data_IF_561106897749
#
_entry.id   IF_561106897749
#
_cell.length_a   1.000
_cell.length_b   1.000
_cell.length_c   1.000
_cell.angle_alpha   90.00
_cell.angle_beta   90.00
_cell.angle_gamma   90.00
#
_symmetry.space_group_name_H-M   'P 1'
#
loop_
_entity.id
_entity.type
_entity.pdbx_description
1 polymer ?
#
# COMPACT_ATOMS: atom_id res chain seq x y z
N UNK A 1 1.67 -2.28 -23.85
CA UNK A 1 2.23 -2.72 -22.37
C UNK A 1 2.30 -1.49 -21.19
N UNK A 2 1.96 -1.75 -20.02
CA UNK A 2 2.34 -1.15 -18.60
C UNK A 2 3.31 -1.63 -18.08
N UNK A 3 4.75 -0.98 -17.73
CA UNK A 3 5.87 -1.61 -17.33
C UNK A 3 5.21 -1.37 -15.37
N UNK A 4 6.41 -2.28 -14.68
CA UNK A 4 5.82 -2.15 -13.46
C UNK A 4 6.26 -0.98 -12.68
N UNK A 5 7.30 -0.16 -13.64
CA UNK A 5 7.85 1.11 -13.21
C UNK A 5 6.65 1.89 -13.14
N UNK A 6 5.68 1.70 -14.22
CA UNK A 6 4.51 2.77 -14.36
C UNK A 6 4.03 2.47 -13.15
N UNK A 7 3.33 1.63 -12.82
CA UNK A 7 2.69 1.22 -11.96
C UNK A 7 2.80 1.67 -10.36
N UNK A 8 4.62 1.01 -10.22
CA UNK A 8 5.16 1.92 -8.86
C UNK A 8 5.02 3.15 -8.93
N UNK A 9 5.41 4.11 -9.96
CA UNK A 9 5.28 5.45 -9.67
C UNK A 9 3.61 6.03 -9.98
N UNK A 10 2.77 5.84 -9.65
CA UNK A 10 1.14 5.69 -9.67
C UNK A 10 1.28 5.27 -7.96
N UNK A 11 1.47 4.53 -7.82
CA UNK A 11 1.76 4.39 -6.34
C UNK A 11 2.09 5.40 -5.53
N UNK A 12 3.89 5.85 -6.06
CA UNK A 12 4.51 6.84 -5.16
C UNK A 12 3.28 8.11 -5.24
N UNK A 13 2.83 8.35 -6.64
CA UNK A 13 1.48 9.88 -6.43
C UNK A 13 0.73 9.45 -5.81
N UNK A 14 -0.02 8.30 -5.13
CA UNK A 14 -1.03 8.11 -4.26
C UNK A 14 -0.56 8.09 -3.20
N UNK A 15 0.47 7.62 -2.45
CA UNK A 15 1.28 7.83 -1.16
C UNK A 15 1.19 9.40 -1.42
N UNK A 16 1.84 10.24 -2.07
CA UNK A 16 2.38 11.60 -1.30
C UNK A 16 1.20 12.09 -1.64
N UNK A 17 -0.38 11.91 -2.38
CA UNK A 17 -1.54 12.57 -2.39
C UNK A 17 -2.09 12.19 -0.70
N UNK A 18 -2.28 11.30 -0.07
CA UNK A 18 -2.41 10.66 0.99
C UNK A 18 -1.80 10.99 2.33
N UNK A 19 -0.73 11.15 1.90
CA UNK A 19 0.82 11.34 3.20
C UNK A 19 1.02 12.82 3.56
N UNK A 20 0.95 13.39 2.21
CA UNK A 20 1.90 14.67 1.62
C UNK A 20 2.93 14.84 0.71
N UNK A 21 3.43 16.04 0.05
CA UNK A 21 4.46 15.62 -0.44
C UNK A 21 5.80 15.62 -0.47
N UNK A 22 5.82 15.57 1.42
CA UNK A 22 7.43 15.12 1.80
C UNK A 22 7.92 13.94 1.81
N UNK A 23 6.49 13.12 1.67
CA UNK A 23 6.78 11.60 1.65
C UNK A 23 7.47 10.57 0.95
N UNK A 24 8.12 9.82 1.67
CA UNK A 24 9.57 9.22 0.95
C UNK A 24 8.93 7.66 0.87
N UNK A 25 8.99 7.05 -0.58
CA UNK A 25 8.60 5.94 -0.61
C UNK A 25 9.66 5.23 -0.83
N UNK A 26 10.00 4.07 -1.14
CA UNK A 26 10.61 3.08 -1.68
C UNK A 26 9.60 2.08 -2.50
N UNK A 27 9.89 1.18 -3.58
CA UNK A 27 9.85 0.03 -3.72
C UNK A 27 10.98 -1.51 -3.63
N UNK A 28 10.44 -2.10 -3.45
CA UNK A 28 11.03 -3.89 -2.52
C UNK A 28 10.48 -4.51 -3.63
N UNK A 29 11.62 -5.48 -4.93
CA UNK A 29 10.81 -6.77 -5.52
C UNK A 29 10.18 -7.89 -4.02
N UNK A 30 9.06 -7.96 -5.08
CA UNK A 30 8.49 -9.29 -3.89
C UNK A 30 7.83 -10.70 -4.70
N UNK A 31 7.37 -11.37 -4.52
CA UNK A 31 6.39 -12.55 -5.24
C UNK A 31 5.00 -12.55 -4.40
N UNK A 32 3.83 -12.30 -5.57
CA UNK A 32 3.11 -12.66 -5.14
C UNK A 32 2.37 -13.46 -6.12
N UNK A 33 1.54 -14.61 -5.81
CA UNK A 33 1.19 -15.49 -6.67
C UNK A 33 -0.07 -15.17 -7.85
N UNK A 34 -0.75 -13.89 -7.50
CA UNK A 34 -1.57 -13.32 -8.36
C UNK A 34 -1.03 -12.18 -9.54
N UNK A 35 0.38 -11.73 -9.10
CA UNK A 35 1.15 -11.10 -9.97
C UNK A 35 2.69 -11.38 -10.78
N UNK A 36 3.12 -11.45 -11.74
CA UNK A 36 4.49 -10.92 -11.97
C UNK A 36 4.80 -10.32 -13.27
N UNK A 37 5.78 -9.26 -13.14
CA UNK A 37 6.52 -8.95 -11.51
C UNK A 37 5.52 -8.41 -10.72
N UNK A 38 6.59 -8.14 -9.14
CA UNK A 38 5.65 -7.90 -8.07
C UNK A 38 6.40 -6.84 -7.45
N UNK A 39 6.26 -6.18 -6.78
CA UNK A 39 6.74 -5.16 -5.99
C UNK A 39 5.99 -5.07 -4.64
N UNK A 40 6.73 -4.18 -3.38
CA UNK A 40 6.29 -4.06 -2.12
C UNK A 40 6.65 -2.55 -2.12
N UNK A 41 5.58 -1.98 -1.44
CA UNK A 41 5.93 -0.30 -1.47
C UNK A 41 5.76 0.37 -0.34
N UNK A 42 7.40 0.75 1.03
CA UNK A 42 7.22 0.65 1.52
C UNK A 42 7.07 2.78 1.79
N UNK A 43 6.73 3.15 2.71
CA UNK A 43 7.05 4.34 3.79
C UNK A 43 7.79 4.64 4.18
N UNK A 44 8.19 5.60 4.39
CA UNK A 44 9.15 6.11 5.40
C UNK A 44 8.24 7.18 6.70
N UNK A 45 8.67 6.09 7.78
CA UNK A 45 7.50 6.23 9.23
C UNK A 45 8.33 6.55 10.12
N UNK A 46 8.51 7.87 10.71
CA UNK A 46 9.66 8.43 11.73
C UNK A 46 8.64 8.48 13.29
N UNK A 47 7.86 8.04 13.42
CA UNK A 47 6.92 7.47 14.39
C UNK A 47 7.00 6.28 14.77
N UNK A 48 7.47 5.25 14.04
CA UNK A 48 7.68 3.76 14.17
C UNK A 48 7.81 2.64 15.47
N UNK A 49 7.34 2.31 15.80
CA UNK A 49 7.37 1.74 17.66
C UNK A 49 8.93 1.17 17.15
N UNK A 50 10.03 1.35 18.06
CA UNK A 50 11.22 1.56 18.34
C UNK A 50 12.07 1.95 17.38
N UNK A 51 11.87 3.15 16.53
CA UNK A 51 11.99 4.07 16.28
C UNK A 51 12.40 4.59 14.39
N UNK A 52 12.25 4.97 14.23
CA UNK A 52 12.24 5.94 12.62
C UNK A 52 12.42 4.38 11.71
N UNK A 53 11.75 4.17 10.55
CA UNK A 53 11.61 2.73 9.78
C UNK A 53 11.25 3.01 8.63
N UNK A 54 11.00 2.18 7.76
CA UNK A 54 10.74 1.96 6.64
C UNK A 54 9.35 0.78 7.10
N UNK A 55 7.77 1.15 6.87
CA UNK A 55 6.81 -0.06 6.83
C UNK A 55 6.58 -0.03 5.49
N UNK A 56 6.18 -1.23 5.60
CA UNK A 56 5.35 -1.68 4.23
C UNK A 56 3.92 -1.15 4.14
N UNK A 57 3.49 -0.33 3.20
CA UNK A 57 2.30 0.14 3.04
C UNK A 57 1.14 -0.76 2.10
N UNK A 58 1.86 -1.22 1.17
CA UNK A 58 1.16 -1.82 0.00
C UNK A 58 1.96 -2.48 -0.82
N UNK A 59 1.24 -3.27 -1.90
CA UNK A 59 1.96 -4.00 -2.84
C UNK A 59 1.43 -3.66 -4.35
N UNK A 60 2.19 -3.90 -5.25
CA UNK A 60 1.63 -4.14 -6.73
C UNK A 60 1.82 -4.87 -7.61
N UNK A 61 1.90 -5.15 -9.14
CA UNK A 61 2.54 -5.90 -10.06
C UNK A 61 1.71 -5.63 -11.09
N UNK A 62 2.26 -6.43 -12.20
CA UNK A 62 1.42 -6.88 -13.59
C UNK A 62 0.66 -7.88 -12.90
N UNK A 63 -0.65 -7.76 -13.26
CA UNK A 63 -1.61 -9.42 -12.88
C UNK A 63 -0.91 -10.75 -14.15
N UNK A 64 -0.62 -11.59 -13.30
CA UNK A 64 -0.23 -12.46 -13.62
C UNK A 64 -1.10 -13.16 -15.37
N UNK A 65 -0.73 -13.32 -16.60
CA UNK A 65 -1.07 -14.11 -16.87
C UNK A 65 -2.03 -14.97 -17.42
N UNK A 66 -1.89 -16.17 -16.25
CA UNK A 66 -2.42 -17.33 -15.90
C UNK A 66 -4.08 -16.81 -14.60
N UNK A 67 -4.07 -15.60 -14.37
CA UNK A 67 -5.52 -15.21 -13.90
C UNK A 67 -6.28 -14.40 -14.54
N UNK A 68 -5.17 -13.96 -15.95
CA UNK A 68 -6.37 -13.15 -16.90
C UNK A 68 -7.20 -14.39 -17.44
N UNK A 69 -6.62 -15.58 -17.97
CA UNK A 69 -6.67 -17.21 -18.75
C UNK A 69 -7.99 -17.32 -17.66
N UNK A 70 -8.23 -17.46 -16.50
CA UNK A 70 -8.84 -18.14 -15.76
C UNK A 70 -10.15 -16.91 -15.65
N UNK A 71 -10.40 -15.89 -15.88
CA UNK A 71 -10.99 -14.88 -15.60
C UNK A 71 -11.89 -14.59 -17.16
N UNK A 72 -11.11 -15.38 -18.21
CA UNK A 72 -11.74 -15.11 -19.70
C UNK A 72 -11.03 -14.02 -20.53
N UNK A 73 -10.25 -13.74 -19.82
CA UNK A 73 -9.22 -12.36 -20.70
C UNK A 73 -8.33 -13.16 -21.18
N UNK A 74 -7.80 -12.29 -22.59
CA UNK A 74 -6.77 -13.08 -22.99
C UNK A 74 -5.74 -12.26 -22.66
N UNK A 75 -4.65 -13.04 -22.56
CA UNK A 75 -2.77 -12.25 -21.58
C UNK A 75 -2.28 -11.49 -23.37
N UNK A 76 -3.12 -12.21 -24.56
CA UNK A 76 -2.66 -11.51 -25.56
C UNK A 76 -2.65 -10.33 -26.10
N UNK A 77 -4.02 -9.84 -25.70
CA UNK A 77 -4.70 -8.49 -26.17
C UNK A 77 -4.67 -7.66 -24.95
N UNK A 78 -4.72 -8.18 -23.75
CA UNK A 78 -4.83 -7.37 -22.71
C UNK A 78 -3.87 -7.28 -21.59
N UNK A 79 -3.42 -6.16 -21.43
CA UNK A 79 -2.52 -6.11 -19.62
C UNK A 79 -3.44 -5.61 -18.62
N UNK A 80 -2.92 -6.34 -17.67
CA UNK A 80 -3.44 -5.74 -16.18
C UNK A 80 -2.25 -5.18 -15.18
N UNK A 81 -3.06 -4.56 -14.04
CA UNK A 81 -1.68 -4.25 -12.81
C UNK A 81 -2.70 -4.79 -11.99
N UNK A 82 -2.13 -4.24 -11.10
CA UNK A 82 -3.01 -4.53 -9.11
C UNK A 82 -1.62 -4.18 -8.26
N UNK A 83 -2.71 -2.91 -7.42
CA UNK A 83 -2.35 -2.90 -6.55
C UNK A 83 -3.26 -2.95 -4.89
N UNK A 84 -2.30 -3.03 -3.69
CA UNK A 84 -3.34 -3.06 -2.63
C UNK A 84 -2.92 -2.55 -1.28
N UNK A 85 -3.68 -1.75 -0.85
CA UNK A 85 -2.93 -1.01 0.38
C UNK A 85 -3.91 -1.72 1.86
N UNK A 86 -3.02 -1.48 2.83
CA UNK A 86 -4.04 -1.35 3.80
C UNK A 86 -5.20 -0.21 4.58
N UNK A 87 -5.88 -0.46 4.68
CA UNK A 87 -6.66 0.80 5.67
C UNK A 87 -6.49 1.23 6.77
N UNK A 88 -6.07 0.10 7.57
CA UNK A 88 -5.29 0.51 8.80
C UNK A 88 -4.21 0.72 9.06
N UNK A 89 -3.06 0.60 7.67
CA UNK A 89 -1.80 0.90 7.33
C UNK A 89 -1.76 2.83 7.23
N UNK A 90 -2.79 2.87 6.30
CA UNK A 90 -3.46 4.16 5.95
C UNK A 90 -3.33 5.21 7.02
N UNK A 91 -4.68 4.09 7.89
CA UNK A 91 -4.85 5.58 9.05
C UNK A 91 -3.88 5.33 9.87
N UNK A 92 -3.15 4.46 10.11
CA UNK A 92 -1.83 4.75 11.07
C UNK A 92 -0.59 5.67 10.89
N UNK A 93 -0.66 5.84 9.51
CA UNK A 93 0.30 6.76 8.99
C UNK A 93 -0.40 8.15 8.95
N UNK A 94 -1.41 8.21 8.11
CA UNK A 94 -2.29 9.37 8.62
C UNK A 94 -2.18 10.26 9.68
N UNK A 95 -2.13 9.55 10.90
CA UNK A 95 -2.64 10.00 11.87
C UNK A 95 -1.93 9.78 12.83
N UNK A 96 -0.84 9.49 12.68
CA UNK A 96 0.76 9.31 13.14
C UNK A 96 0.84 8.15 14.49
N UNK A 97 -0.09 7.33 14.54
CA UNK A 97 0.12 6.21 15.68
C UNK A 97 1.38 5.36 15.43
N UNK A 98 1.68 4.83 16.26
CA UNK A 98 2.74 4.14 16.62
C UNK A 98 2.46 2.89 16.42
N UNK A 99 0.89 1.99 16.63
CA UNK A 99 0.63 0.87 16.56
C UNK A 99 -0.38 0.50 15.93
N UNK A 100 -1.04 -0.26 14.85
CA UNK A 100 -1.69 -0.58 14.37
C UNK A 100 -2.66 -1.59 15.42
N UNK A 101 -2.32 -1.75 15.99
CA UNK A 101 -3.34 -2.77 17.70
C UNK A 101 -4.27 -1.57 18.05
N UNK A 102 -3.43 -0.49 18.46
CA UNK A 102 -4.45 0.38 19.36
C UNK A 102 -5.90 1.16 18.75
N UNK A 103 -5.78 0.59 16.91
CA UNK A 103 -7.23 1.02 16.60
C UNK A 103 -8.41 -0.09 16.31
N UNK A 104 -7.68 -1.58 16.73
CA UNK A 104 -8.86 -2.79 16.63
C UNK A 104 -8.44 -3.12 18.15
N UNK A 105 -8.64 -3.05 19.08
CA UNK A 105 -8.47 -3.46 20.18
C UNK A 105 -9.99 -2.51 21.01
N UNK A 106 -9.92 -1.84 20.32
CA UNK A 106 -12.00 -1.26 20.87
C UNK A 106 -11.51 -0.41 22.14
N UNK A 107 -10.32 0.13 21.99
CA UNK A 107 -10.47 1.11 23.90
C UNK A 107 -10.67 2.55 23.15
N UNK A 108 -11.87 2.48 24.00
CA UNK A 108 -12.73 4.24 23.86
C UNK A 108 -11.83 5.27 24.42
N UNK A 109 -10.76 5.43 25.12
CA UNK A 109 -9.46 6.53 25.36
C UNK A 109 -8.76 6.50 24.30
N UNK A 110 -8.89 5.77 23.30
CA UNK A 110 -7.83 5.79 21.84
C UNK A 110 -8.98 6.34 20.85
N UNK A 111 -9.96 6.19 21.09
CA UNK A 111 -10.91 6.64 19.49
C UNK A 111 -11.76 8.13 20.00
N UNK A 112 -11.91 7.99 20.82
CA UNK A 112 -12.16 9.91 21.53
C UNK A 112 -11.59 11.31 20.69
N UNK A 113 -10.27 10.90 20.77
CA UNK A 113 -9.84 12.31 20.34
C UNK A 113 -10.01 11.85 18.63
N UNK A 114 -10.53 10.97 17.86
CA UNK A 114 -10.44 10.61 16.15
C UNK A 114 -11.95 10.78 16.08
N UNK A 115 -12.98 10.95 17.15
CA UNK A 115 -14.53 10.46 17.01
C UNK A 115 -15.24 11.60 16.44
N UNK A 116 -14.76 13.43 16.95
CA UNK A 116 -15.37 14.14 16.62
C UNK A 116 -14.87 14.96 15.66
N UNK A 117 -14.21 14.03 14.19
CA UNK A 117 -13.97 14.87 12.96
C UNK A 117 -14.85 14.51 12.17
N UNK A 118 -16.10 14.18 12.40
CA UNK A 118 -17.25 14.37 11.01
C UNK A 118 -17.17 15.39 10.11
#
# INVERSE_FOLDING_TARGET
>A
EIPLRRVGSEMCIRDRGLFGPETTTRMRVNYFPFTEPSAEVDVWFPNKKGGAGWIEWGGCGMVNPNVLRAVGVDPEEYTGFAFGMGLERTLQFRNGLTDMRDMVEGDVRFTLPFGVQA
#
